data_IF_095503647867
#
_entry.id   IF_095503647867
#
_cell.length_a   1.000
_cell.length_b   1.000
_cell.length_c   1.000
_cell.angle_alpha   90.00
_cell.angle_beta   90.00
_cell.angle_gamma   90.00
#
_symmetry.space_group_name_H-M   'P 1'
#
loop_
_entity.id
_entity.type
_entity.pdbx_description
1 polymer ?
#
# COMPACT_ATOMS: atom_id res chain seq x y z
N UNK A 1 -14.02 -17.26 48.11
CA UNK A 1 -14.10 -16.24 47.85
C UNK A 1 -14.04 -16.02 46.34
N UNK A 2 -15.34 -15.47 46.13
CA UNK A 2 -14.95 -15.31 44.31
C UNK A 2 -13.83 -13.81 44.00
N UNK A 3 -13.11 -14.28 43.26
CA UNK A 3 -12.19 -12.70 43.03
C UNK A 3 -12.69 -12.29 41.17
N UNK A 4 -12.97 -11.48 41.88
CA UNK A 4 -14.20 -10.64 40.84
C UNK A 4 -12.72 -9.62 40.17
N UNK A 5 -12.54 -10.54 38.78
CA UNK A 5 -11.63 -9.96 37.60
C UNK A 5 -11.96 -8.84 37.14
N UNK A 6 -10.93 -7.67 37.23
CA UNK A 6 -11.45 -6.11 36.45
C UNK A 6 -10.34 -6.51 35.33
N UNK A 7 -10.64 -5.33 34.64
CA UNK A 7 -9.70 -4.98 33.25
C UNK A 7 -9.33 -4.24 33.08
N UNK A 8 -7.80 -3.93 32.68
CA UNK A 8 -7.40 -3.23 32.64
C UNK A 8 -7.29 -1.98 31.59
N UNK A 9 -7.67 -0.86 32.28
CA UNK A 9 -7.91 0.45 31.46
C UNK A 9 -6.80 0.49 30.24
N UNK A 10 -5.62 0.45 30.47
CA UNK A 10 -4.40 0.48 29.65
C UNK A 10 -4.31 -0.33 28.11
N UNK A 11 -4.27 -2.11 28.79
CA UNK A 11 -4.19 -3.04 27.79
C UNK A 11 -4.99 -4.05 28.09
N UNK A 12 -6.29 -3.87 28.46
CA UNK A 12 -7.36 -4.54 28.53
C UNK A 12 -7.60 -6.14 29.15
N UNK A 13 -6.63 -6.57 29.35
CA UNK A 13 -6.10 -7.30 30.01
C UNK A 13 -6.59 -8.00 31.56
N UNK A 14 -7.19 -9.00 31.85
CA UNK A 14 -8.15 -9.07 33.13
C UNK A 14 -6.97 -9.50 34.54
N UNK A 15 -6.78 -8.49 34.87
CA UNK A 15 -6.35 -8.95 36.76
C UNK A 15 -7.51 -9.07 37.81
N UNK A 16 -6.55 -9.82 38.70
CA UNK A 16 -7.28 -9.21 40.13
C UNK A 16 -6.77 -8.20 40.98
N UNK A 17 -7.90 -7.10 41.33
CA UNK A 17 -7.37 -6.13 42.25
C UNK A 17 -6.30 -6.53 43.41
N UNK A 18 -5.57 -5.80 43.71
CA UNK A 18 -5.02 -5.84 45.07
C UNK A 18 -5.89 -5.00 46.37
N UNK A 19 -6.57 -3.69 45.37
CA UNK A 19 -7.64 -3.19 45.92
C UNK A 19 -8.57 -3.12 45.44
N UNK A 20 -9.85 -3.55 46.01
CA UNK A 20 -11.13 -3.82 44.86
C UNK A 20 -11.41 -2.37 44.97
N UNK A 21 -12.53 -1.66 44.11
CA UNK A 21 -13.07 -0.47 43.75
C UNK A 21 -12.00 0.62 43.80
N UNK A 22 -11.02 0.72 43.76
CA UNK A 22 -10.17 1.61 43.55
C UNK A 22 -8.88 1.56 42.01
N UNK A 23 -8.52 -0.07 42.07
CA UNK A 23 -7.36 -0.22 41.11
C UNK A 23 -7.82 -0.08 40.04
N UNK A 24 -7.64 0.55 38.75
CA UNK A 24 -7.79 0.71 37.38
C UNK A 24 -7.15 -0.01 36.52
N UNK A 25 -5.36 -0.21 37.32
CA UNK A 25 -4.48 -0.55 36.54
C UNK A 25 -3.91 -2.09 37.13
N UNK A 26 -3.44 -3.27 36.23
CA UNK A 26 -2.92 -4.11 36.32
C UNK A 26 -1.99 -4.32 36.85
N UNK A 27 -1.23 -3.16 36.20
CA UNK A 27 0.72 -2.66 36.47
C UNK A 27 0.84 -1.32 36.54
N UNK A 28 1.98 -1.22 37.61
CA UNK A 28 2.12 0.19 37.92
C UNK A 28 2.61 1.09 36.50
N UNK A 29 3.48 0.40 35.66
CA UNK A 29 3.65 0.70 34.17
C UNK A 29 2.66 1.10 33.09
N UNK A 30 1.49 0.35 33.38
CA UNK A 30 0.09 0.78 32.25
C UNK A 30 -0.51 2.16 33.00
N UNK A 31 -0.30 2.15 34.38
CA UNK A 31 -0.46 3.41 34.92
C UNK A 31 0.54 4.18 34.76
N UNK A 32 1.42 4.18 34.57
CA UNK A 32 2.24 5.64 33.71
C UNK A 32 2.53 5.88 32.54
N UNK A 33 2.08 4.22 31.77
CA UNK A 33 1.36 4.83 30.34
C UNK A 33 0.60 5.59 29.61
N UNK A 34 -0.27 4.90 30.36
CA UNK A 34 -1.99 5.32 30.48
C UNK A 34 -1.92 7.16 30.81
N UNK A 35 -1.13 7.73 31.70
CA UNK A 35 -1.20 8.87 31.63
C UNK A 35 -0.29 9.96 30.80
N UNK A 36 1.22 9.12 30.66
CA UNK A 36 1.88 9.70 30.04
C UNK A 36 0.93 10.08 28.69
N UNK A 37 0.31 8.90 27.92
CA UNK A 37 -0.54 9.18 26.72
C UNK A 37 -1.95 10.28 26.89
N UNK A 38 -2.72 10.27 27.68
CA UNK A 38 -3.51 11.11 28.29
C UNK A 38 -3.35 12.55 28.11
N UNK A 39 -1.87 13.20 28.87
CA UNK A 39 -1.51 13.99 28.90
C UNK A 39 -0.76 14.90 27.83
N UNK A 40 -0.50 13.64 26.65
CA UNK A 40 0.25 14.02 25.43
C UNK A 40 -0.92 14.64 24.34
N UNK A 41 -2.23 14.20 24.23
CA UNK A 41 -3.03 15.23 23.76
C UNK A 41 -3.80 16.45 24.53
N UNK A 42 -2.88 17.03 25.32
CA UNK A 42 -2.94 18.23 26.09
C UNK A 42 -1.89 19.03 25.96
N UNK A 43 -0.34 17.91 25.62
CA UNK A 43 0.61 18.84 25.19
C UNK A 43 1.50 18.58 23.74
N UNK A 44 0.47 18.53 22.48
CA UNK A 44 0.76 19.13 21.50
C UNK A 44 0.60 20.19 20.99
N UNK A 45 -0.09 21.33 22.00
CA UNK A 45 -0.08 22.76 21.46
C UNK A 45 1.24 23.45 22.15
N UNK A 46 2.11 23.55 21.29
CA UNK A 46 3.31 24.72 21.93
C UNK A 46 3.98 24.79 20.30
N UNK A 47 4.28 26.27 19.93
CA UNK A 47 3.49 27.14 19.29
C UNK A 47 4.19 27.13 17.71
N UNK A 48 3.39 27.23 16.68
CA UNK A 48 4.51 27.49 14.92
C UNK A 48 4.61 29.06 15.38
N UNK A 49 4.92 29.39 16.59
CA UNK A 49 5.27 31.12 17.00
C UNK A 49 6.32 31.85 16.75
N UNK A 50 7.10 30.95 15.58
CA UNK A 50 8.21 31.84 15.19
C UNK A 50 8.46 31.60 13.32
N UNK A 51 7.27 31.20 13.10
CA UNK A 51 7.06 31.19 11.67
C UNK A 51 5.65 32.32 11.70
N UNK A 52 4.47 32.49 12.12
CA UNK A 52 3.75 33.78 12.39
C UNK A 52 4.62 35.00 12.30
N UNK A 53 5.62 35.14 13.28
CA UNK A 53 5.99 36.72 13.29
C UNK A 53 6.49 37.10 11.93
N UNK A 54 7.07 36.22 11.30
CA UNK A 54 7.56 36.87 10.02
C UNK A 54 6.40 36.89 8.94
N UNK A 55 5.01 36.33 9.19
CA UNK A 55 3.95 36.67 8.61
C UNK A 55 2.76 37.55 8.58
N UNK A 56 3.13 37.89 9.91
CA UNK A 56 2.38 39.20 10.34
C UNK A 56 2.83 40.60 9.70
N UNK A 57 4.33 40.46 9.44
CA UNK A 57 4.72 41.70 9.09
C UNK A 57 4.15 41.90 7.34
N UNK A 58 4.03 40.96 6.92
CA UNK A 58 2.99 40.82 5.51
C UNK A 58 1.90 41.42 5.44
N UNK A 59 1.02 41.26 6.25
CA UNK A 59 0.20 40.92 6.75
C UNK A 59 -0.52 42.62 7.04
N UNK A 60 -0.18 43.68 7.68
CA UNK A 60 -0.63 44.95 7.93
C UNK A 60 -0.63 45.77 6.75
N UNK A 61 -1.07 45.55 5.56
CA UNK A 61 -1.36 45.90 4.52
C UNK A 61 -2.21 45.03 3.84
N UNK A 62 -3.82 45.65 4.29
CA UNK A 62 -4.85 45.40 3.90
C UNK A 62 -5.77 45.44 4.89
N UNK A 63 -6.46 47.11 5.21
CA UNK A 63 -7.67 47.74 5.32
C UNK A 63 -9.23 46.23 5.59
N UNK A 64 -9.65 46.19 6.69
CA UNK A 64 -11.09 46.34 6.70
C UNK A 64 -11.98 45.75 5.62
N UNK A 65 -12.71 44.65 5.60
CA UNK A 65 -13.90 44.30 5.59
C UNK A 65 -14.58 42.86 6.39
N UNK A 66 -15.82 43.16 7.36
CA UNK A 66 -16.97 42.71 7.61
C UNK A 66 -16.96 41.27 7.75
N UNK A 67 -17.75 41.11 9.35
CA UNK A 67 -18.53 40.32 9.52
C UNK A 67 -19.53 39.29 8.52
N UNK A 68 -19.19 38.57 8.52
CA UNK A 68 -20.38 37.36 8.37
C UNK A 68 -20.25 36.15 8.42
N UNK A 69 -21.49 35.81 9.14
CA UNK A 69 -21.71 34.54 9.81
C UNK A 69 -21.12 33.33 8.68
N UNK A 70 -20.71 32.25 8.53
CA UNK A 70 -20.38 31.17 7.87
C UNK A 70 -20.44 29.89 8.80
N UNK A 71 -21.22 30.25 10.46
CA UNK A 71 -20.80 28.98 11.52
C UNK A 71 -21.53 28.05 11.14
N UNK A 72 -22.15 27.30 10.18
CA UNK A 72 -23.80 26.03 9.79
C UNK A 72 -22.51 25.43 8.61
N UNK A 73 -21.85 25.86 7.26
CA UNK A 73 -21.61 24.29 6.56
C UNK A 73 -20.10 24.40 6.16
N UNK A 74 -19.59 25.81 6.71
CA UNK A 74 -18.10 26.35 5.40
C UNK A 74 -16.96 25.13 6.16
N UNK A 75 -17.06 24.63 7.27
CA UNK A 75 -15.63 23.69 7.80
C UNK A 75 -15.89 22.13 7.59
N UNK A 76 -17.15 21.85 7.80
CA UNK A 76 -17.27 20.00 7.26
C UNK A 76 -17.17 19.86 5.82
N UNK A 77 -16.61 20.50 4.86
CA UNK A 77 -16.34 20.29 3.27
C UNK A 77 -15.01 20.17 3.29
N UNK A 78 -14.58 21.77 3.78
CA UNK A 78 -12.86 21.68 3.90
C UNK A 78 -12.42 20.11 4.95
N UNK A 79 -13.11 20.26 5.99
CA UNK A 79 -12.40 18.98 7.12
C UNK A 79 -12.65 17.68 6.43
N UNK A 80 -13.70 17.00 5.65
CA UNK A 80 -13.86 15.82 5.05
C UNK A 80 -13.21 15.90 3.86
N UNK A 81 -12.73 16.49 3.00
CA UNK A 81 -11.87 16.82 2.07
C UNK A 81 -9.71 17.02 2.56
N UNK A 82 -9.78 17.43 3.75
CA UNK A 82 -8.66 17.11 4.45
C UNK A 82 -7.83 16.17 4.98
N UNK A 83 -9.72 15.36 5.76
CA UNK A 83 -8.97 14.37 6.34
C UNK A 83 -9.29 13.37 5.49
N UNK A 84 -9.91 12.56 4.38
CA UNK A 84 -9.83 12.45 3.13
C UNK A 84 -8.50 12.03 1.85
N UNK A 85 -8.22 13.57 2.11
CA UNK A 85 -6.83 13.86 1.72
C UNK A 85 -5.46 12.64 2.77
N UNK A 86 -5.69 13.33 4.15
CA UNK A 86 -4.64 13.15 4.24
C UNK A 86 -4.60 11.50 4.96
N UNK A 87 -5.68 10.74 5.14
CA UNK A 87 -6.14 9.19 5.12
C UNK A 87 -5.43 8.71 4.08
N UNK A 88 -5.60 8.92 2.85
CA UNK A 88 -5.44 8.47 1.69
C UNK A 88 -3.71 8.84 1.34
N UNK A 89 -3.62 9.80 1.69
CA UNK A 89 -1.63 9.68 1.89
C UNK A 89 -1.30 8.58 3.03
N UNK A 90 -1.83 8.69 4.32
CA UNK A 90 -1.70 7.32 5.06
C UNK A 90 -2.05 6.64 4.90
N UNK A 91 -2.73 6.11 4.15
CA UNK A 91 -2.99 4.22 3.43
C UNK A 91 -1.78 4.05 2.43
N UNK A 92 -1.65 4.97 1.54
CA UNK A 92 -0.38 4.50 0.91
C UNK A 92 0.89 4.54 1.38
N UNK A 93 1.44 5.11 2.34
CA UNK A 93 2.46 5.17 2.87
C UNK A 93 2.85 3.72 4.32
N UNK A 94 1.74 3.61 5.34
CA UNK A 94 1.66 2.52 5.94
C UNK A 94 1.03 1.07 5.79
N UNK A 95 0.39 0.80 4.62
CA UNK A 95 -0.52 -0.17 3.76
C UNK A 95 1.07 -0.88 2.96
N UNK A 96 1.53 -2.48 4.04
CA UNK A 96 2.67 -3.46 3.15
C UNK A 96 2.28 -3.18 1.97
N UNK A 97 3.03 -3.79 1.02
CA UNK A 97 2.93 -3.69 -0.69
C UNK A 97 1.08 -4.63 -0.86
N UNK A 98 1.70 -5.99 -0.42
CA UNK A 98 1.20 -6.86 -0.55
C UNK A 98 -0.60 -6.78 -0.34
N UNK A 99 -0.89 -5.64 0.39
CA UNK A 99 -2.21 -4.76 0.98
C UNK A 99 -2.98 -3.70 -0.21
N UNK A 100 -2.00 -3.16 -1.12
CA UNK A 100 -2.41 -2.47 -1.78
C UNK A 100 -3.43 -2.88 -2.47
N UNK A 101 -3.92 -2.24 -2.93
CA UNK A 101 -5.42 -2.33 -3.75
C UNK A 101 -4.76 -2.33 -5.30
N UNK A 102 -4.08 -3.53 -5.90
CA UNK A 102 -4.36 -3.44 -6.86
C UNK A 102 -4.13 -2.13 -8.17
N UNK A 103 -4.03 -1.22 -8.89
CA UNK A 103 -3.82 -0.71 -9.90
C UNK A 103 -4.00 -1.07 -10.84
N UNK A 104 -4.94 -0.25 -12.15
CA UNK A 104 -5.30 -0.42 -13.23
C UNK A 104 -4.13 -0.95 -13.95
N UNK A 105 -2.79 -0.27 -13.90
CA UNK A 105 -1.15 -1.03 -14.46
C UNK A 105 -1.43 -2.13 -14.30
N UNK A 106 -1.17 -2.87 -12.84
CA UNK A 106 -0.82 -3.95 -12.51
C UNK A 106 -1.67 -4.64 -13.41
N UNK A 107 -3.07 -4.74 -13.51
CA UNK A 107 -4.14 -5.70 -14.16
C UNK A 107 -3.82 -5.61 -15.61
N UNK A 108 -3.44 -4.89 -16.00
CA UNK A 108 -2.58 -4.70 -17.64
C UNK A 108 -1.31 -5.51 -17.89
N UNK A 109 -0.78 -5.50 -16.69
CA UNK A 109 1.01 -6.50 -16.89
C UNK A 109 0.17 -7.73 -16.72
N UNK A 110 -0.30 -7.80 -15.40
CA UNK A 110 -1.04 -9.67 -15.57
C UNK A 110 -1.21 -9.54 -16.40
N UNK A 111 -2.43 -9.24 -17.13
CA UNK A 111 -3.16 -9.31 -18.81
C UNK A 111 -2.19 -9.77 -19.55
N UNK A 112 -1.40 -9.27 -19.84
CA UNK A 112 0.33 -8.96 -20.97
C UNK A 112 0.66 -10.47 -20.35
N UNK A 113 1.29 -10.52 -19.23
CA UNK A 113 2.25 -11.54 -19.21
C UNK A 113 1.42 -12.87 -19.14
N UNK A 114 -0.01 -13.27 -18.38
CA UNK A 114 -0.68 -14.41 -18.94
C UNK A 114 -0.86 -14.63 -20.62
N UNK A 115 -0.79 -13.56 -21.14
CA UNK A 115 -1.71 -13.15 -22.60
C UNK A 115 -0.27 -13.73 -23.33
N UNK A 116 1.54 -13.62 -22.93
CA UNK A 116 2.72 -13.90 -23.61
C UNK A 116 3.01 -15.37 -22.80
N UNK A 117 2.41 -15.91 -21.68
CA UNK A 117 2.09 -17.22 -21.30
C UNK A 117 1.51 -18.41 -22.40
N UNK A 118 0.36 -17.96 -22.71
CA UNK A 118 -0.38 -18.33 -23.59
C UNK A 118 0.14 -18.77 -25.20
N UNK A 119 0.69 -17.61 -25.58
CA UNK A 119 1.42 -17.89 -26.36
C UNK A 119 2.52 -18.60 -26.94
N UNK A 120 3.38 -18.38 -25.72
CA UNK A 120 4.46 -19.71 -25.26
C UNK A 120 4.10 -21.08 -25.40
N UNK A 121 2.92 -21.33 -24.35
CA UNK A 121 2.25 -22.83 -24.60
C UNK A 121 1.86 -23.12 -25.52
N UNK A 122 0.88 -22.41 -26.67
CA UNK A 122 0.51 -22.53 -27.75
C UNK A 122 1.63 -22.41 -28.68
N UNK A 123 2.92 -22.67 -28.30
CA UNK A 123 3.97 -22.46 -29.72
C UNK A 123 4.33 -24.00 -29.12
N UNK A 124 4.30 -24.98 -30.87
CA UNK A 124 4.68 -26.10 -30.85
C UNK A 124 6.18 -26.25 -31.09
N UNK A 125 6.71 -25.23 -31.60
CA UNK A 125 8.63 -25.25 -32.16
C UNK A 125 9.06 -24.66 -31.00
N UNK A 126 10.14 -25.26 -30.42
CA UNK A 126 10.95 -24.00 -29.70
C UNK A 126 12.47 -24.02 -30.22
N UNK A 127 13.03 -23.27 -30.57
CA UNK A 127 14.40 -23.06 -31.02
C UNK A 127 15.38 -23.13 -29.87
N UNK A 128 16.00 -24.38 -30.33
CA UNK A 128 17.63 -24.33 -29.59
C UNK A 128 18.95 -24.09 -29.14
N UNK A 129 19.15 -23.02 -28.44
CA UNK A 129 20.01 -21.68 -28.92
C UNK A 129 21.36 -22.22 -28.59
N UNK A 130 21.76 -23.94 -28.18
CA UNK A 130 22.72 -24.34 -28.13
C UNK A 130 23.16 -25.43 -28.79
N UNK A 131 22.25 -25.82 -29.44
CA UNK A 131 22.92 -26.97 -30.76
C UNK A 131 23.31 -25.88 -31.86
N UNK A 132 24.31 -27.06 -32.51
CA UNK A 132 25.19 -26.34 -33.19
C UNK A 132 23.97 -26.39 -34.78
N UNK A 133 23.94 -25.69 -36.00
CA UNK A 133 23.36 -25.98 -37.17
C UNK A 133 23.35 -27.50 -37.97
N UNK A 134 22.84 -28.08 -38.53
CA UNK A 134 23.07 -29.41 -39.06
C UNK A 134 23.56 -29.36 -40.70
N UNK A 135 24.22 -30.35 -41.18
CA UNK A 135 25.00 -30.20 -42.40
C UNK A 135 24.87 -29.38 -43.89
N UNK A 136 23.46 -29.09 -43.41
CA UNK A 136 22.46 -28.30 -44.67
C UNK A 136 22.55 -26.92 -44.18
N UNK A 137 23.25 -26.28 -42.50
CA UNK A 137 22.83 -24.58 -42.42
C UNK A 137 21.43 -24.96 -41.42
N UNK A 138 20.51 -25.51 -41.38
CA UNK A 138 19.53 -25.55 -40.49
C UNK A 138 19.26 -25.26 -39.17
N UNK A 139 18.32 -24.80 -38.62
CA UNK A 139 18.30 -24.19 -37.28
C UNK A 139 17.27 -25.38 -36.42
N UNK A 140 18.39 -26.45 -35.51
CA UNK A 140 17.56 -27.44 -34.47
C UNK A 140 16.09 -26.21 -33.43
N UNK A 141 15.36 -27.16 -33.48
CA UNK A 141 14.12 -26.72 -32.57
C UNK A 141 13.75 -28.27 -32.03
N UNK A 142 13.11 -28.04 -31.01
CA UNK A 142 12.41 -28.85 -30.46
C UNK A 142 10.84 -28.87 -30.88
N UNK A 143 10.33 -30.04 -31.01
CA UNK A 143 8.97 -29.96 -31.20
C UNK A 143 8.16 -30.79 -30.12
N UNK A 144 7.71 -30.08 -29.27
CA UNK A 144 6.62 -30.39 -27.85
C UNK A 144 5.65 -31.40 -28.42
N UNK A 145 5.29 -31.65 -29.33
CA UNK A 145 4.25 -32.65 -29.44
C UNK A 145 4.69 -34.04 -29.68
N UNK A 146 6.19 -34.39 -30.46
CA UNK A 146 6.74 -34.76 -30.67
C UNK A 146 7.78 -35.70 -29.61
N UNK A 147 8.41 -34.58 -28.88
CA UNK A 147 9.47 -34.73 -28.15
C UNK A 147 10.63 -35.25 -28.62
N UNK A 148 11.20 -34.38 -29.77
CA UNK A 148 12.31 -34.75 -30.63
C UNK A 148 12.72 -33.34 -31.23
N UNK A 149 14.13 -33.32 -31.44
CA UNK A 149 14.77 -32.11 -32.07
C UNK A 149 14.46 -32.66 -33.48
N UNK A 150 14.09 -31.13 -34.11
CA UNK A 150 13.83 -31.23 -35.80
C UNK A 150 14.39 -30.44 -35.94
N UNK A 151 15.00 -29.89 -37.97
CA UNK A 151 15.97 -28.76 -38.22
C UNK A 151 14.93 -28.59 -39.19
N UNK A 152 14.60 -27.36 -39.05
CA UNK A 152 14.24 -26.09 -40.24
C UNK A 152 14.99 -25.39 -40.92
N UNK A 153 14.75 -25.57 -42.50
CA UNK A 153 15.52 -24.29 -43.11
C UNK A 153 14.93 -22.89 -43.01
N UNK A 154 15.65 -22.03 -43.04
CA UNK A 154 15.81 -20.24 -42.36
C UNK A 154 14.60 -19.77 -43.13
N UNK A 155 13.91 -20.31 -44.77
CA UNK A 155 12.73 -20.31 -45.14
C UNK A 155 11.32 -20.34 -44.73
N UNK A 156 11.99 -21.32 -44.24
CA UNK A 156 10.59 -22.47 -43.22
C UNK A 156 10.02 -21.62 -42.02
N UNK A 157 11.35 -21.20 -41.37
CA UNK A 157 10.71 -20.36 -39.84
C UNK A 157 10.03 -19.13 -39.92
N UNK A 158 9.93 -18.37 -41.05
CA UNK A 158 8.62 -17.43 -41.20
C UNK A 158 7.37 -18.11 -41.12
N UNK A 159 7.46 -18.79 -42.32
CA UNK A 159 6.07 -19.45 -42.83
C UNK A 159 5.54 -20.34 -41.13
N UNK A 160 6.63 -21.04 -40.34
CA UNK A 160 6.05 -21.77 -39.47
C UNK A 160 5.65 -20.31 -38.40
N UNK A 161 6.39 -19.14 -38.26
CA UNK A 161 6.36 -18.21 -36.74
C UNK A 161 4.37 -17.44 -37.29
N UNK A 162 4.42 -17.68 -38.71
CA UNK A 162 3.29 -17.05 -38.83
C UNK A 162 1.79 -17.58 -38.61
N UNK A 163 2.06 -18.89 -38.48
CA UNK A 163 1.18 -19.89 -38.22
C UNK A 163 0.56 -19.79 -37.01
N UNK A 164 1.72 -19.44 -36.09
CA UNK A 164 1.19 -19.48 -34.57
C UNK A 164 0.35 -18.29 -33.89
N UNK A 165 -0.02 -17.99 -34.62
CA UNK A 165 -0.45 -16.45 -34.01
C UNK A 165 -2.00 -16.72 -34.13
#
# INVERSE_FOLDING_TARGET
MKKDNYSCDYCGEEFIPTRKGVQRFCKSNCRKKYSYHKNKDISKAKPKEEIFQKLEELQHKKNNIEEMSVYGVGNSVAGTLLADGLTAIAKKVFIPKENKPATKRDLQTISFDIHTIIKLLNKRYFQIQNLERNAQGALPYFDMANRKVIYFDVELDTKIAARTI
#
